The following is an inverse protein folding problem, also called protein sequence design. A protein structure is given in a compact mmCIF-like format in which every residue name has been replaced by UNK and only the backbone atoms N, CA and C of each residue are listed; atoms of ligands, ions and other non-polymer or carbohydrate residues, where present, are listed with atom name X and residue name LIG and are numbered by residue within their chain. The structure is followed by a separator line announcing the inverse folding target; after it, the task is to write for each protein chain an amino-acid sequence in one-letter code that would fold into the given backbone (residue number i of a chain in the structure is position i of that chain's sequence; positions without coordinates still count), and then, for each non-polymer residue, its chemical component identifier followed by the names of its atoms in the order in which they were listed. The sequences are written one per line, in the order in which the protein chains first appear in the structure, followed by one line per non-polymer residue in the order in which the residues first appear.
data_IF_242598792655
#
_entry.id   IF_242598792655
#
_cell.length_a   1.000
_cell.length_b   1.000
_cell.length_c   1.000
_cell.angle_alpha   90.00
_cell.angle_beta   90.00
_cell.angle_gamma   90.00
#
_symmetry.space_group_name_H-M   'P 1'
#
loop_
_entity.id
_entity.type
_entity.pdbx_description
1 polymer ?
#
# COMPACT_ATOMS: atom_id res chain seq x y z
N UNK A 1 14.40 -33.06 37.03
CA UNK A 1 15.98 -32.41 37.33
C UNK A 1 16.18 -30.83 36.83
N UNK A 2 16.25 -30.60 35.32
CA UNK A 2 16.53 -29.21 34.99
C UNK A 2 15.82 -28.34 35.77
N UNK A 3 14.74 -28.10 36.21
CA UNK A 3 13.91 -27.03 36.98
C UNK A 3 14.91 -27.01 38.33
N UNK A 4 15.05 -27.93 39.35
CA UNK A 4 16.05 -27.44 40.30
C UNK A 4 17.23 -27.42 40.09
N UNK A 5 18.34 -27.68 39.04
CA UNK A 5 19.37 -26.75 38.57
C UNK A 5 19.31 -25.69 38.22
N UNK A 6 18.07 -25.10 36.92
CA UNK A 6 17.92 -23.72 37.04
C UNK A 6 17.85 -22.92 38.46
N UNK A 7 16.90 -24.01 39.16
CA UNK A 7 16.83 -22.87 40.61
C UNK A 7 17.92 -22.77 41.64
N UNK A 8 19.02 -23.72 41.40
CA UNK A 8 20.80 -23.45 42.29
C UNK A 8 21.04 -22.22 41.09
N UNK A 9 20.97 -22.64 39.78
CA UNK A 9 21.49 -21.67 38.61
C UNK A 9 21.05 -19.79 39.40
N UNK A 10 20.25 -19.70 39.59
CA UNK A 10 19.75 -18.44 40.27
C UNK A 10 20.41 -17.59 41.53
N UNK A 11 20.82 -18.53 42.16
CA UNK A 11 21.52 -18.43 43.23
C UNK A 11 23.22 -17.92 42.86
N UNK A 12 23.56 -18.53 41.61
CA UNK A 12 25.05 -18.08 41.48
C UNK A 12 24.86 -15.74 40.82
N UNK A 13 26.55 -16.02 41.64
CA UNK A 13 26.79 -14.57 41.38
C UNK A 13 26.31 -13.94 39.55
N UNK A 14 25.27 -13.36 39.28
CA UNK A 14 25.09 -13.25 37.72
C UNK A 14 26.42 -11.50 37.57
N UNK A 15 27.18 -12.16 36.67
CA UNK A 15 27.31 -10.93 36.12
C UNK A 15 26.60 -9.93 35.70
N UNK A 16 27.25 -8.71 36.36
CA UNK A 16 25.76 -7.70 35.10
C UNK A 16 26.86 -7.32 33.73
N UNK A 17 26.93 -7.78 32.86
CA UNK A 17 27.19 -7.53 31.33
C UNK A 17 26.47 -6.19 31.27
N UNK A 18 27.32 -5.04 31.16
CA UNK A 18 26.93 -3.66 31.15
C UNK A 18 26.29 -3.88 29.20
N UNK A 19 25.43 -3.55 29.02
CA UNK A 19 24.90 -3.16 27.92
C UNK A 19 24.97 -1.93 27.05
N UNK A 20 25.76 -1.74 26.51
CA UNK A 20 25.85 -0.19 26.15
C UNK A 20 24.34 0.55 25.57
N UNK A 21 23.91 1.56 26.07
CA UNK A 21 23.13 2.46 25.48
C UNK A 21 22.76 2.08 24.17
N UNK A 22 24.01 2.20 23.35
CA UNK A 22 23.43 1.65 21.63
C UNK A 22 22.99 0.64 21.63
N UNK A 23 23.27 -0.81 22.30
CA UNK A 23 22.80 -1.96 22.37
C UNK A 23 21.31 -1.77 23.22
N UNK A 24 21.06 -1.49 24.26
CA UNK A 24 20.00 -1.03 24.27
C UNK A 24 18.82 -0.41 23.32
N UNK A 25 19.18 0.63 23.22
CA UNK A 25 18.68 1.22 22.37
C UNK A 25 18.14 0.30 20.60
N UNK A 26 19.15 -0.35 20.05
CA UNK A 26 19.36 -1.12 19.08
C UNK A 26 18.13 -1.77 19.63
N UNK A 27 18.03 -2.52 21.04
CA UNK A 27 17.52 -3.64 20.89
C UNK A 27 15.53 -3.13 21.76
N UNK A 28 15.29 -1.92 21.73
CA UNK A 28 14.09 -1.93 21.57
C UNK A 28 14.09 -0.57 20.28
N UNK A 29 14.40 -0.61 19.72
CA UNK A 29 14.12 -0.32 18.61
C UNK A 29 13.88 -1.25 17.33
N UNK A 30 14.46 -2.44 17.59
CA UNK A 30 13.90 -3.34 17.21
C UNK A 30 12.40 -3.95 17.58
N UNK A 31 12.27 -4.44 18.80
CA UNK A 31 11.45 -5.09 19.30
C UNK A 31 10.12 -4.22 19.05
N UNK A 32 9.93 -2.61 19.02
CA UNK A 32 9.04 -1.69 18.92
C UNK A 32 8.80 -1.61 17.33
N UNK A 33 9.49 -2.04 16.32
CA UNK A 33 9.83 -2.29 15.19
C UNK A 33 8.44 -3.42 14.82
N UNK A 34 9.10 -4.49 15.37
CA UNK A 34 8.96 -5.76 15.12
C UNK A 34 7.27 -5.73 15.59
N UNK A 35 7.20 -5.26 16.67
CA UNK A 35 5.46 -5.58 17.26
C UNK A 35 4.69 -4.07 16.77
N UNK A 36 5.28 -3.10 16.08
CA UNK A 36 4.41 -1.91 15.04
C UNK A 36 4.37 -3.04 13.48
N UNK A 37 5.21 -3.28 12.83
CA UNK A 37 4.84 -4.38 12.08
C UNK A 37 3.34 -5.48 11.77
N UNK A 38 3.73 -6.18 13.19
CA UNK A 38 2.69 -7.30 13.13
C UNK A 38 1.45 -6.49 13.65
N UNK A 39 1.19 -5.60 14.28
CA UNK A 39 -0.03 -5.01 14.68
C UNK A 39 -0.66 -4.59 13.59
N UNK A 40 0.31 -3.36 12.72
CA UNK A 40 0.03 -3.11 11.33
C UNK A 40 -0.51 -4.12 10.37
N UNK A 41 -0.07 -5.04 10.87
CA UNK A 41 -0.34 -6.43 9.50
C UNK A 41 -1.44 -7.14 9.42
N UNK A 42 -1.91 -7.01 10.88
CA UNK A 42 -3.52 -7.59 11.75
C UNK A 42 -4.29 -6.90 11.71
N UNK A 43 -4.03 -5.32 11.70
CA UNK A 43 -5.28 -4.28 11.26
C UNK A 43 -5.92 -4.18 10.08
N UNK A 44 -4.05 -4.43 9.00
CA UNK A 44 -4.40 -4.21 7.76
C UNK A 44 -5.43 -5.05 7.06
N UNK A 45 -5.16 -6.31 7.38
CA UNK A 45 -6.23 -7.51 6.76
C UNK A 45 -7.35 -7.11 6.28
N UNK A 46 -7.28 -7.46 4.74
CA UNK A 46 -8.76 -7.51 4.25
C UNK A 46 -9.25 -6.02 3.78
N UNK A 47 -8.01 -5.14 4.51
CA UNK A 47 -8.70 -3.89 4.13
C UNK A 47 -7.53 -3.26 3.11
N UNK A 48 -8.41 -2.25 2.04
CA UNK A 48 -7.49 -1.93 0.52
C UNK A 48 -6.13 -1.69 0.98
N UNK A 49 -5.50 -1.15 1.90
CA UNK A 49 -4.41 -0.17 2.39
C UNK A 49 -3.70 -1.43 3.10
N UNK A 50 -4.18 -2.91 2.88
CA UNK A 50 -3.32 -4.01 3.37
C UNK A 50 -2.20 -3.86 2.27
N UNK A 51 -2.20 -3.62 1.32
CA UNK A 51 -0.62 -3.84 0.45
C UNK A 51 0.35 -3.10 1.04
N UNK A 52 -0.14 -2.16 1.58
CA UNK A 52 1.13 -1.04 1.62
C UNK A 52 1.81 -1.53 2.92
N UNK A 53 1.30 -1.95 3.62
CA UNK A 53 2.05 -2.62 5.07
C UNK A 53 2.59 -4.24 4.36
N UNK A 54 2.29 -4.97 3.43
CA UNK A 54 2.28 -6.15 3.01
C UNK A 54 3.67 -6.12 1.97
N UNK A 55 3.19 -5.10 1.38
CA UNK A 55 4.98 -5.15 0.08
C UNK A 55 5.53 -4.21 0.78
N UNK A 56 5.90 -3.37 1.52
CA UNK A 56 6.19 -2.07 2.04
C UNK A 56 5.90 -0.92 1.62
N UNK A 57 6.63 0.23 1.87
CA UNK A 57 6.35 1.38 1.15
C UNK A 57 6.48 2.02 0.15
N UNK A 58 6.42 3.16 -0.81
CA UNK A 58 6.49 3.16 -2.14
C UNK A 58 7.63 3.98 -2.34
N UNK A 59 9.04 3.72 -3.00
CA UNK A 59 9.93 4.41 -3.03
C UNK A 59 10.22 5.76 -2.55
N UNK A 60 10.77 6.71 -2.19
CA UNK A 60 10.65 7.84 -1.94
C UNK A 60 11.17 8.43 -2.91
N UNK A 61 12.33 8.26 -3.33
CA UNK A 61 12.75 8.60 -4.60
C UNK A 61 11.96 8.98 -5.68
N UNK A 62 10.89 8.33 -5.77
CA UNK A 62 9.73 8.50 -7.17
C UNK A 62 9.42 10.28 -7.03
N UNK A 63 9.15 10.37 -8.65
CA UNK A 63 8.72 11.66 -8.69
C UNK A 63 6.96 11.97 -7.76
N UNK A 64 6.65 12.67 -7.05
CA UNK A 64 5.60 12.78 -6.50
C UNK A 64 4.34 12.87 -7.30
N UNK A 65 4.68 12.43 -8.86
CA UNK A 65 2.96 12.32 -10.10
C UNK A 65 3.15 11.13 -9.81
N UNK A 66 4.30 10.47 -9.84
CA UNK A 66 3.77 8.77 -9.77
C UNK A 66 3.49 7.94 -8.42
N UNK A 67 4.37 8.39 -7.64
CA UNK A 67 4.38 8.57 -5.97
C UNK A 67 2.23 8.39 -5.50
N UNK A 68 1.90 9.37 -5.97
CA UNK A 68 0.39 9.78 -5.80
C UNK A 68 -0.47 8.78 -6.39
N UNK A 69 0.05 9.05 -7.92
CA UNK A 69 -0.98 7.79 -8.70
C UNK A 69 -0.60 6.66 -8.59
N UNK A 70 0.28 6.06 -8.11
CA UNK A 70 0.76 4.41 -7.32
C UNK A 70 -0.09 4.73 -6.04
N UNK A 71 0.12 4.96 -4.87
CA UNK A 71 -0.31 4.92 -3.92
C UNK A 71 -2.07 5.07 -3.84
N UNK A 72 -2.91 5.91 -4.76
CA UNK A 72 -3.90 5.43 -5.26
C UNK A 72 -4.35 4.55 -5.84
N UNK A 73 -3.79 3.95 -6.73
CA UNK A 73 -3.88 2.47 -7.58
C UNK A 73 -4.10 1.63 -6.18
N UNK A 74 -3.01 1.63 -5.01
CA UNK A 74 -2.73 0.74 -4.90
C UNK A 74 -3.82 0.11 -3.31
N UNK A 75 -3.96 1.97 -3.08
CA UNK A 75 -5.10 1.98 -1.95
C UNK A 75 -6.37 1.72 -2.13
N UNK A 76 -6.84 1.54 -3.46
CA UNK A 76 -8.55 1.40 -4.25
C UNK A 76 -8.61 3.44 -3.73
N UNK A 77 -7.99 4.23 -3.28
CA UNK A 77 -8.31 5.67 -3.05
C UNK A 77 -8.25 6.78 -4.48
N UNK A 78 -8.39 6.19 -5.16
CA UNK A 78 -8.49 6.70 -6.35
C UNK A 78 -9.79 7.43 -7.07
N UNK A 79 -9.38 8.37 -7.86
CA UNK A 79 -10.86 8.96 -8.69
C UNK A 79 -11.75 7.99 -9.75
N UNK A 80 -11.13 6.73 -9.61
CA UNK A 80 -12.14 6.40 -10.30
C UNK A 80 -13.67 5.69 -10.55
N UNK A 81 -14.41 5.88 -11.18
CA UNK A 81 -15.88 5.30 -10.74
C UNK A 81 -15.88 4.21 -9.49
N UNK A 82 -15.23 3.25 -9.52
CA UNK A 82 -15.60 2.97 -8.31
C UNK A 82 -15.58 3.07 -7.54
N UNK A 83 -14.23 3.68 -6.81
CA UNK A 83 -14.34 4.55 -5.77
C UNK A 83 -15.11 5.44 -5.32
N UNK A 84 -15.37 6.38 -6.70
CA UNK A 84 -16.69 7.50 -6.54
C UNK A 84 -17.97 7.34 -6.14
N UNK A 85 -18.24 5.54 -6.89
CA UNK A 85 -19.82 5.13 -6.89
C UNK A 85 -19.67 4.71 -5.34
N UNK A 86 -18.75 3.99 -5.07
CA UNK A 86 -18.33 3.64 -3.16
C UNK A 86 -19.01 4.59 -2.10
N UNK A 87 -18.44 5.62 -2.70
CA UNK A 87 -18.80 7.14 -1.55
C UNK A 87 -20.00 7.94 -2.08
N UNK A 88 -20.68 7.09 -2.78
CA UNK A 88 -21.90 7.85 -2.93
C UNK A 88 -21.89 9.08 -4.15
N UNK A 89 -20.57 9.56 -4.79
CA UNK A 89 -20.52 10.35 -5.42
C UNK A 89 -20.95 10.15 -6.95
N UNK A 90 -20.98 9.05 -7.35
CA UNK A 90 -21.05 8.94 -8.81
C UNK A 90 -22.06 7.44 -8.39
N UNK A 91 -23.45 7.54 -9.46
CA UNK A 91 -24.69 6.26 -9.20
C UNK A 91 -23.99 5.36 -9.42
N UNK A 92 -23.00 5.25 -10.77
CA UNK A 92 -22.67 3.95 -11.29
C UNK A 92 -21.30 3.65 -11.07
N UNK A 93 -20.24 2.45 -10.60
CA UNK A 93 -19.14 2.24 -10.20
C UNK A 93 -18.80 1.78 -12.22
N UNK A 94 -19.18 2.17 -13.02
CA UNK A 94 -18.92 1.33 -14.26
C UNK A 94 -18.05 2.56 -14.97
N UNK A 95 -16.81 1.75 -15.75
CA UNK A 95 -15.53 2.58 -17.00
C UNK A 95 -16.17 3.58 -17.51
N UNK A 96 -16.65 4.89 -17.20
CA UNK A 96 -16.84 6.15 -18.02
C UNK A 96 -16.25 5.87 -19.73
N UNK A 97 -15.20 5.79 -19.66
CA UNK A 97 -14.19 5.44 -20.69
C UNK A 97 -14.50 4.43 -21.85
N UNK A 98 -14.75 3.10 -21.13
CA UNK A 98 -14.76 1.98 -22.23
C UNK A 98 -16.45 1.74 -22.10
N UNK A 99 -17.36 1.92 -20.60
CA UNK A 99 -18.59 1.51 -20.66
C UNK A 99 -18.80 -0.02 -19.93
N UNK A 100 -17.75 -1.02 -20.03
CA UNK A 100 -18.41 -2.68 -20.02
C UNK A 100 -17.47 -3.32 -18.65
N UNK A 101 -17.00 -2.47 -17.37
CA UNK A 101 -16.78 -2.89 -16.21
C UNK A 101 -16.69 -2.00 -15.44
N UNK A 102 -16.14 -2.37 -14.12
CA UNK A 102 -15.72 -1.56 -12.97
C UNK A 102 -14.60 -1.23 -13.26
N UNK A 103 -14.59 0.37 -13.04
CA UNK A 103 -13.02 1.08 -13.18
C UNK A 103 -12.76 1.24 -11.75
N UNK A 104 -11.85 0.12 -12.10
CA UNK A 104 -10.89 0.21 -10.54
C UNK A 104 -9.06 0.11 -11.01
N UNK A 105 -7.90 -0.13 -10.45
CA UNK A 105 -6.99 -0.20 -10.98
C UNK A 105 -6.53 -1.20 -11.63
N UNK A 106 -7.06 -2.37 -11.63
CA UNK A 106 -7.40 -3.54 -12.29
C UNK A 106 -7.58 -3.14 -13.86
N UNK A 107 -8.89 -2.67 -13.49
CA UNK A 107 -9.63 -2.94 -15.17
C UNK A 107 -8.37 -1.72 -15.74
N UNK A 108 -7.82 -0.50 -15.47
CA UNK A 108 -7.08 0.49 -16.08
C UNK A 108 -6.19 -0.35 -16.93
N UNK A 109 -5.34 -1.30 -16.47
CA UNK A 109 -4.32 -2.38 -16.83
C UNK A 109 -4.47 -3.08 -18.51
N UNK A 110 -6.27 -2.82 -18.30
CA UNK A 110 -6.65 -3.89 -19.86
C UNK A 110 -8.21 -2.91 -20.15
N UNK A 111 -8.03 -1.73 -20.22
CA UNK A 111 -9.22 -0.86 -20.35
C UNK A 111 -8.80 -0.30 -21.74
N UNK A 112 -9.61 -1.18 -22.80
CA UNK A 112 -9.68 -0.60 -24.06
C UNK A 112 -9.52 0.87 -24.72
N UNK A 113 -10.41 1.55 -23.53
CA UNK A 113 -9.89 3.00 -24.29
C UNK A 113 -8.92 4.08 -23.34
N UNK A 114 -7.91 3.33 -22.97
CA UNK A 114 -6.66 4.04 -22.68
C UNK A 114 -5.85 3.01 -23.38
N UNK A 115 -4.96 4.19 -23.75
CA UNK A 115 -3.62 3.39 -24.63
C UNK A 115 -2.64 3.24 -23.95
N UNK A 116 -2.46 1.78 -23.89
CA UNK A 116 -1.09 0.73 -23.46
C UNK A 116 -0.01 1.15 -23.89
N UNK A 117 0.30 1.70 -25.56
CA UNK A 117 1.47 1.39 -26.07
C UNK A 117 2.79 2.16 -25.74
N UNK A 118 2.83 2.99 -24.93
CA UNK A 118 3.87 3.60 -24.20
C UNK A 118 4.45 2.20 -23.26
N UNK A 119 5.94 2.01 -23.65
CA UNK A 119 6.50 1.00 -23.41
C UNK A 119 7.66 1.69 -21.94
N UNK A 120 7.88 1.37 -20.50
CA UNK A 120 8.13 1.64 -19.57
C UNK A 120 9.15 1.00 -18.88
N UNK A 121 10.16 1.48 -18.72
CA UNK A 121 11.14 0.25 -17.90
C UNK A 121 10.72 -0.38 -16.74
N UNK A 122 10.00 0.67 -15.60
CA UNK A 122 9.38 0.35 -14.30
C UNK A 122 7.75 -0.13 -14.49
N UNK A 123 7.31 -1.13 -13.75
CA UNK A 123 5.51 -0.85 -14.00
C UNK A 123 4.98 0.29 -13.39
N UNK A 124 6.05 0.49 -12.13
CA UNK A 124 5.20 1.39 -11.55
C UNK A 124 5.05 3.23 -12.28
N UNK A 125 5.64 3.46 -13.70
CA UNK A 125 5.65 4.62 -13.88
C UNK A 125 4.52 4.32 -15.28
N UNK A 126 4.19 3.01 -15.99
CA UNK A 126 3.33 2.84 -16.61
C UNK A 126 1.93 3.00 -15.94
N UNK A 127 2.03 2.69 -14.52
CA UNK A 127 -0.06 2.38 -14.05
C UNK A 127 0.32 3.94 -13.54
N UNK A 128 1.20 4.66 -13.31
CA UNK A 128 1.15 6.24 -12.92
C UNK A 128 0.57 6.59 -14.43
N UNK A 129 1.25 6.74 -15.41
CA UNK A 129 0.94 7.18 -16.25
C UNK A 129 -0.45 6.51 -16.62
N UNK A 130 -1.09 5.28 -16.87
CA UNK A 130 -2.46 4.82 -17.26
C UNK A 130 -3.51 5.65 -16.50
N UNK A 131 -2.91 6.47 -14.84
CA UNK A 131 -3.98 6.57 -14.08
C UNK A 131 -4.09 8.21 -14.51
N UNK A 132 -2.92 8.57 -14.45
CA UNK A 132 -3.30 10.06 -14.99
C UNK A 132 -4.33 10.37 -16.56
N UNK A 133 -3.45 9.50 -17.58
CA UNK A 133 -4.46 9.41 -18.44
C UNK A 133 -5.62 9.42 -18.55
N UNK A 134 -6.41 8.39 -18.01
CA UNK A 134 -7.61 7.84 -17.76
C UNK A 134 -8.08 9.27 -17.14
N UNK A 135 -7.62 10.00 -16.31
CA UNK A 135 -8.34 10.75 -15.76
C UNK A 135 -8.60 11.65 -16.37
N UNK A 136 -7.10 12.28 -17.50
CA UNK A 136 -7.11 13.32 -18.39
C UNK A 136 -8.40 13.05 -19.14
N UNK A 137 -8.63 11.90 -19.50
CA UNK A 137 -9.85 11.47 -20.54
C UNK A 137 -11.11 11.85 -19.97
N UNK A 138 -11.84 11.07 -18.69
CA UNK A 138 -12.58 11.32 -17.93
C UNK A 138 -12.83 13.14 -18.07
N UNK A 139 -11.85 13.78 -17.77
CA UNK A 139 -12.31 15.21 -17.82
C UNK A 139 -12.25 15.93 -19.45
N UNK A 140 -11.65 15.10 -20.29
CA UNK A 140 -12.44 15.62 -21.71
C UNK A 140 -13.56 15.33 -22.50
N UNK A 141 -13.95 13.92 -21.66
CA UNK A 141 -15.54 13.47 -21.90
C UNK A 141 -16.39 12.93 -21.26
N UNK A 142 -16.92 13.82 -20.26
CA UNK A 142 -17.85 14.42 -19.20
C UNK A 142 -19.09 13.48 -19.73
N UNK A 143 -18.73 12.00 -19.00
CA UNK A 143 -20.30 11.38 -19.44
C UNK A 143 -21.79 12.22 -19.19
N UNK A 144 -23.02 12.38 -20.03
CA UNK A 144 -23.95 13.43 -19.71
C UNK A 144 -24.63 12.76 -19.03
N UNK A 145 -24.99 12.96 -18.21
CA UNK A 145 -25.81 12.47 -17.13
C UNK A 145 -27.43 12.23 -18.06
N UNK A 146 -27.70 10.96 -17.53
CA UNK A 146 -28.73 10.62 -18.04
C UNK A 146 -30.05 10.94 -17.27
#
# INVERSE_FOLDING_TARGET
MADRLAKQGTALPQTRQTSTLHSAKSLIKSAVKSWNCQWLLRLSLGKNWESLVSRGPLNHNLPRTVSVAALRMRTGHEYLASHLHRINIRPSPECQLCGHSTMNAEHLRTCSAVDHSKNYQKSIFKEAHLYWLALHLMAQHPRKKK
#
